data_IF_083388089331
#
_entry.id   IF_083388089331
#
_cell.length_a   1.000
_cell.length_b   1.000
_cell.length_c   1.000
_cell.angle_alpha   90.00
_cell.angle_beta   90.00
_cell.angle_gamma   90.00
#
_symmetry.space_group_name_H-M   'P 1'
#
loop_
_entity.id
_entity.type
_entity.pdbx_description
1 polymer ?
#
# COMPACT_ATOMS: atom_id res chain seq x y z
N UNK A 1 -6.09 -37.68 -16.16
CA UNK A 1 -6.38 -37.16 -17.37
C UNK A 1 -6.65 -35.43 -17.03
N UNK A 2 -5.60 -34.73 -17.48
CA UNK A 2 -4.75 -33.47 -17.40
C UNK A 2 -5.34 -32.54 -18.36
N UNK A 3 -6.61 -32.72 -18.82
CA UNK A 3 -6.85 -31.71 -20.61
C UNK A 3 -7.89 -30.99 -20.50
N UNK A 4 -8.68 -30.78 -20.14
CA UNK A 4 -9.60 -29.64 -19.85
C UNK A 4 -9.61 -28.51 -18.98
N UNK A 5 -8.76 -27.82 -18.21
CA UNK A 5 -8.73 -26.67 -17.64
C UNK A 5 -9.27 -25.82 -19.18
N UNK A 6 -9.99 -25.38 -19.35
CA UNK A 6 -10.87 -24.23 -20.34
C UNK A 6 -10.26 -23.02 -19.07
N UNK A 7 -9.48 -22.41 -19.72
CA UNK A 7 -8.66 -20.90 -19.20
C UNK A 7 -10.08 -20.10 -20.49
N UNK A 8 -11.10 -19.49 -19.63
CA UNK A 8 -12.03 -17.90 -20.23
C UNK A 8 -11.65 -16.65 -19.54
N UNK A 9 -11.57 -15.87 -20.16
CA UNK A 9 -11.07 -14.11 -19.96
C UNK A 9 -11.78 -14.37 -18.66
N UNK A 10 -12.86 -14.36 -18.05
CA UNK A 10 -13.33 -14.22 -16.70
C UNK A 10 -12.04 -14.98 -15.53
N UNK A 11 -11.84 -16.36 -16.06
CA UNK A 11 -10.77 -16.90 -15.03
C UNK A 11 -9.34 -16.03 -14.93
N UNK A 12 -8.93 -15.90 -16.24
CA UNK A 12 -7.86 -15.09 -16.31
C UNK A 12 -7.75 -13.78 -15.85
N UNK A 13 -9.43 -12.99 -15.31
CA UNK A 13 -8.99 -11.62 -14.85
C UNK A 13 -9.55 -11.91 -13.32
N UNK A 14 -10.09 -13.00 -12.75
CA UNK A 14 -9.91 -13.58 -11.58
C UNK A 14 -8.90 -13.94 -11.01
N UNK A 15 -7.72 -14.76 -11.57
CA UNK A 15 -6.53 -14.80 -11.40
C UNK A 15 -5.76 -13.68 -11.51
N UNK A 16 -5.69 -12.86 -12.28
CA UNK A 16 -5.11 -11.61 -12.28
C UNK A 16 -5.00 -10.83 -11.20
N UNK A 17 -6.93 -10.57 -10.34
CA UNK A 17 -7.45 -9.67 -9.59
C UNK A 17 -6.77 -10.45 -8.04
N UNK A 18 -7.03 -11.69 -7.92
CA UNK A 18 -6.76 -12.46 -6.73
C UNK A 18 -5.00 -12.64 -6.64
N UNK A 19 -3.95 -12.43 -7.35
CA UNK A 19 -2.75 -12.01 -7.20
C UNK A 19 -2.25 -10.58 -7.05
N UNK A 20 -2.86 -9.70 -7.29
CA UNK A 20 -2.59 -8.46 -7.31
C UNK A 20 -2.92 -7.84 -5.79
N UNK A 21 -4.54 -8.33 -5.58
CA UNK A 21 -4.85 -8.09 -4.14
C UNK A 21 -3.56 -8.62 -3.15
N UNK A 22 -3.45 -9.98 -3.48
CA UNK A 22 -2.18 -10.65 -2.74
C UNK A 22 -1.10 -10.19 -2.50
N UNK A 23 -0.74 -9.27 -3.43
CA UNK A 23 0.83 -8.65 -3.32
C UNK A 23 0.31 -7.07 -2.45
N UNK A 24 -0.73 -6.51 -2.70
CA UNK A 24 -1.14 -5.26 -1.88
C UNK A 24 -1.39 -5.83 -0.16
N UNK A 25 -1.87 -6.74 -0.05
CA UNK A 25 -1.97 -7.35 1.12
C UNK A 25 -0.76 -7.54 1.76
N UNK A 26 0.36 -7.68 1.10
CA UNK A 26 1.92 -8.54 1.55
C UNK A 26 2.90 -6.68 1.69
N UNK A 27 2.31 -5.31 1.20
CA UNK A 27 2.43 -4.52 0.71
C UNK A 27 4.13 -4.59 0.25
N UNK A 28 4.11 -5.17 -1.18
CA UNK A 28 4.96 -6.09 -2.04
C UNK A 28 4.93 -5.34 -3.34
N UNK A 29 4.04 -4.24 -3.55
CA UNK A 29 3.52 -3.73 -4.76
C UNK A 29 4.69 -3.49 -5.71
N UNK A 30 6.00 -2.38 -4.54
CA UNK A 30 6.86 -1.54 -5.61
C UNK A 30 7.65 -2.71 -5.99
N UNK A 31 8.12 -3.71 -5.01
CA UNK A 31 8.95 -5.53 -5.66
C UNK A 31 8.18 -5.78 -6.83
N UNK A 32 7.02 -6.23 -6.55
CA UNK A 32 6.86 -6.69 -7.62
C UNK A 32 6.12 -5.91 -8.81
N UNK A 33 6.19 -4.62 -9.05
CA UNK A 33 6.48 -3.13 -10.16
C UNK A 33 7.58 -3.77 -10.68
N UNK A 34 8.71 -3.66 -9.95
CA UNK A 34 9.81 -3.96 -10.64
C UNK A 34 10.27 -4.87 -11.25
N UNK A 35 10.28 -6.14 -10.37
CA UNK A 35 10.44 -7.42 -10.97
C UNK A 35 9.62 -7.75 -12.38
N UNK A 36 8.00 -7.75 -12.66
CA UNK A 36 7.23 -7.59 -13.66
C UNK A 36 8.11 -6.90 -14.71
N UNK A 37 8.27 -5.26 -14.70
CA UNK A 37 8.65 -4.54 -15.29
C UNK A 37 10.24 -5.19 -15.85
N UNK A 38 10.96 -5.86 -15.01
CA UNK A 38 12.52 -6.38 -15.48
C UNK A 38 12.17 -7.67 -16.24
N UNK A 39 10.93 -8.64 -16.00
CA UNK A 39 10.74 -9.85 -16.44
C UNK A 39 9.82 -9.59 -17.94
N UNK A 40 9.64 -8.49 -18.48
CA UNK A 40 9.06 -8.28 -19.75
C UNK A 40 9.77 -8.75 -21.03
N UNK A 41 11.13 -8.77 -20.70
CA UNK A 41 11.71 -9.30 -22.16
C UNK A 41 11.60 -10.61 -21.93
N UNK A 42 11.66 -11.43 -21.23
CA UNK A 42 11.46 -12.84 -20.42
C UNK A 42 10.45 -13.65 -21.11
N UNK A 43 9.39 -13.01 -20.89
CA UNK A 43 7.77 -13.23 -21.23
C UNK A 43 7.86 -13.53 -23.22
N UNK A 44 8.70 -13.07 -23.66
CA UNK A 44 9.11 -12.91 -24.96
C UNK A 44 9.46 -14.70 -25.51
N UNK A 45 10.28 -15.01 -24.61
CA UNK A 45 10.92 -16.53 -24.46
C UNK A 45 9.98 -17.42 -24.03
N UNK A 46 8.31 -17.11 -23.92
CA UNK A 46 7.22 -17.84 -23.08
C UNK A 46 7.25 -19.28 -22.92
N UNK A 47 8.00 -20.20 -23.26
CA UNK A 47 8.36 -21.91 -22.95
C UNK A 47 8.72 -21.98 -21.60
N UNK A 48 9.62 -23.30 -21.53
CA UNK A 48 10.27 -23.69 -20.50
C UNK A 48 11.42 -22.87 -19.38
N UNK A 49 11.76 -21.77 -20.01
CA UNK A 49 12.21 -20.67 -19.41
C UNK A 49 10.73 -19.99 -18.88
N UNK A 50 10.16 -19.46 -19.01
CA UNK A 50 8.95 -18.85 -17.85
C UNK A 50 8.69 -20.08 -16.70
N UNK A 51 8.56 -21.60 -17.04
CA UNK A 51 8.28 -21.78 -16.31
C UNK A 51 9.47 -22.97 -15.07
N UNK A 52 10.64 -22.58 -15.76
CA UNK A 52 11.69 -22.71 -14.95
C UNK A 52 12.19 -21.82 -13.75
N UNK A 53 11.64 -20.12 -14.11
CA UNK A 53 11.78 -19.37 -13.27
C UNK A 53 10.43 -19.09 -12.26
N UNK A 54 9.55 -19.74 -12.72
CA UNK A 54 8.23 -19.48 -11.56
C UNK A 54 8.53 -20.77 -10.70
N UNK A 55 8.38 -22.20 -10.91
CA UNK A 55 8.68 -23.31 -10.18
C UNK A 55 9.59 -22.91 -9.03
N UNK A 56 10.06 -22.62 -8.65
CA UNK A 56 10.37 -22.38 -7.11
C UNK A 56 9.43 -21.55 -5.98
N UNK A 57 8.61 -20.63 -7.08
CA UNK A 57 7.38 -20.19 -6.34
C UNK A 57 6.29 -20.57 -6.00
N UNK A 58 6.24 -21.74 -6.91
CA UNK A 58 4.60 -22.69 -7.27
C UNK A 58 4.51 -22.90 -5.69
N UNK A 59 5.00 -23.45 -4.73
CA UNK A 59 4.53 -24.06 -3.19
C UNK A 59 3.93 -22.93 -2.71
N UNK A 60 4.76 -21.74 -2.87
CA UNK A 60 4.53 -20.24 -2.02
C UNK A 60 2.38 -19.90 -2.52
N UNK A 61 2.23 -20.36 -3.62
CA UNK A 61 1.12 -19.91 -4.69
C UNK A 61 0.63 -20.14 -4.40
N UNK A 62 0.73 -22.17 -4.56
CA UNK A 62 -0.42 -23.40 -4.20
C UNK A 62 -1.66 -23.40 -3.24
N UNK A 63 -0.74 -23.42 -2.26
CA UNK A 63 -1.13 -23.72 -0.60
C UNK A 63 -1.82 -21.96 0.24
N UNK A 64 -1.03 -21.04 -0.25
CA UNK A 64 -1.52 -20.14 0.44
C UNK A 64 -2.28 -18.82 0.01
N UNK A 65 -2.37 -18.63 -1.17
CA UNK A 65 -3.09 -17.64 -2.46
C UNK A 65 -4.52 -18.17 -3.19
N UNK A 66 -4.51 -19.79 -2.82
CA UNK A 66 -5.84 -20.36 -3.18
C UNK A 66 -5.89 -20.21 -4.70
N UNK A 67 -4.46 -20.24 -5.50
CA UNK A 67 -4.40 -20.31 -6.50
C UNK A 67 -3.83 -21.67 -6.91
N UNK A 68 -4.42 -22.32 -7.84
CA UNK A 68 -3.89 -23.65 -8.18
C UNK A 68 -2.82 -23.65 -9.26
N UNK A 69 -1.41 -24.21 -8.99
CA UNK A 69 -0.15 -24.06 -9.67
C UNK A 69 -0.57 -24.55 -10.84
N UNK A 70 -1.14 -24.72 -11.45
CA UNK A 70 -1.55 -25.45 -13.24
C UNK A 70 -2.09 -24.25 -13.59
N UNK A 71 -3.00 -23.84 -13.32
CA UNK A 71 -4.20 -22.39 -13.50
C UNK A 71 -3.42 -21.07 -13.42
N UNK A 72 -2.70 -21.00 -12.90
CA UNK A 72 -1.74 -19.93 -12.42
C UNK A 72 -0.33 -19.83 -13.74
N UNK A 73 0.21 -20.89 -14.05
CA UNK A 73 0.84 -20.87 -14.75
C UNK A 73 0.47 -21.04 -16.35
N UNK A 74 -0.93 -21.49 -16.53
CA UNK A 74 -1.56 -21.45 -17.89
C UNK A 74 -2.56 -19.65 -17.74
N UNK A 75 -2.50 -19.22 -16.91
CA UNK A 75 -3.06 -17.98 -17.09
C UNK A 75 -1.69 -16.80 -17.32
N UNK A 76 -0.83 -16.85 -16.74
CA UNK A 76 0.55 -15.94 -16.40
C UNK A 76 1.53 -16.14 -17.91
N UNK A 77 1.57 -17.40 -18.32
CA UNK A 77 2.26 -17.87 -19.75
C UNK A 77 1.56 -16.69 -20.83
N UNK A 78 0.40 -16.34 -20.64
CA UNK A 78 0.36 -14.90 -21.53
C UNK A 78 0.92 -13.89 -21.05
N UNK A 79 1.48 -13.37 -22.00
CA UNK A 79 2.04 -11.86 -22.09
C UNK A 79 0.89 -11.11 -21.73
N UNK A 80 0.03 -10.78 -21.91
CA UNK A 80 -1.38 -9.97 -21.86
C UNK A 80 -1.62 -9.97 -20.26
N UNK A 81 -1.96 -10.85 -19.67
CA UNK A 81 -1.78 -11.11 -18.40
C UNK A 81 -0.67 -10.66 -17.26
N UNK A 82 0.14 -10.52 -17.76
CA UNK A 82 1.13 -10.31 -16.88
C UNK A 82 1.66 -8.77 -16.94
N UNK A 83 1.19 -8.09 -18.42
CA UNK A 83 0.90 -6.94 -18.16
C UNK A 83 -0.76 -6.31 -17.59
N UNK A 84 -1.36 -7.23 -17.52
CA UNK A 84 -2.86 -6.41 -17.03
C UNK A 84 -2.63 -6.82 -15.38
N UNK A 85 -1.98 -7.78 -15.08
CA UNK A 85 -1.49 -7.81 -13.22
C UNK A 85 -0.24 -6.94 -13.26
N UNK A 86 0.49 -6.34 -14.11
CA UNK A 86 1.37 -5.13 -13.60
C UNK A 86 0.47 -3.81 -13.07
N UNK A 87 -0.59 -3.69 -14.78
CA UNK A 87 -0.99 -2.19 -14.02
C UNK A 87 -2.29 -2.66 -13.07
N UNK A 88 -3.02 -3.93 -13.02
CA UNK A 88 -3.56 -3.99 -11.61
C UNK A 88 -2.80 -3.40 -10.27
N UNK A 89 -1.43 -4.26 -10.20
CA UNK A 89 -0.86 -3.41 -9.18
C UNK A 89 -0.37 -2.20 -8.88
N UNK A 90 0.09 -1.21 -10.31
CA UNK A 90 0.33 -0.13 -10.22
C UNK A 90 -0.53 1.12 -9.51
N UNK A 91 -1.95 0.48 -9.47
CA UNK A 91 -3.66 1.14 -9.67
C UNK A 91 -3.50 1.22 -8.21
N UNK A 92 -3.17 -0.58 -7.38
CA UNK A 92 -3.52 -0.19 -6.09
C UNK A 92 -2.40 0.11 -4.74
N UNK A 93 -1.04 0.60 -5.55
CA UNK A 93 -0.20 1.00 -5.03
C UNK A 93 -0.38 2.45 -4.74
N UNK A 94 -0.67 3.14 -6.11
CA UNK A 94 -1.15 4.46 -6.27
C UNK A 94 -2.98 5.35 -5.41
N UNK A 95 -3.48 3.80 -5.12
CA UNK A 95 -4.49 4.24 -4.25
C UNK A 95 -4.31 4.33 -3.48
N UNK A 96 -3.46 3.42 -2.66
CA UNK A 96 -2.85 2.94 -1.03
C UNK A 96 -2.30 4.50 -1.06
N UNK A 97 -1.18 4.89 -1.90
CA UNK A 97 -0.79 6.08 -1.51
C UNK A 97 -1.88 7.56 -2.02
N UNK A 98 -2.44 7.43 -2.41
CA UNK A 98 -3.46 8.66 -2.18
C UNK A 98 -4.38 9.02 -0.80
N UNK A 99 -4.83 7.10 -0.58
CA UNK A 99 -5.09 7.11 1.01
C UNK A 99 -4.27 7.88 2.13
N UNK A 100 -2.93 6.88 1.95
CA UNK A 100 -2.17 7.56 2.85
C UNK A 100 -2.11 9.30 2.99
N UNK A 101 -1.68 10.06 1.63
CA UNK A 101 -1.32 11.63 1.66
C UNK A 101 -3.16 12.18 2.24
N UNK A 102 -3.87 11.80 1.99
CA UNK A 102 -5.15 11.97 2.71
C UNK A 102 -5.74 11.86 3.93
N UNK A 103 -5.44 11.02 4.64
CA UNK A 103 -4.86 10.81 6.19
C UNK A 103 -4.27 11.75 6.89
N UNK A 104 -2.91 11.91 5.69
CA UNK A 104 -2.34 12.83 6.52
C UNK A 104 -2.89 14.51 6.64
N UNK A 105 -2.93 14.91 5.73
CA UNK A 105 -3.72 15.80 5.37
C UNK A 105 -4.98 16.22 6.19
N UNK A 106 -5.94 15.07 6.48
CA UNK A 106 -6.95 15.55 7.35
C UNK A 106 -6.66 15.34 8.82
N UNK A 107 -5.32 14.48 9.21
CA UNK A 107 -4.58 14.80 10.36
C UNK A 107 -4.32 15.81 10.86
N UNK A 108 -3.36 16.78 9.63
CA UNK A 108 -3.59 17.93 10.03
C UNK A 108 -4.15 19.23 10.39
N UNK A 109 -5.11 19.02 9.27
CA UNK A 109 -6.21 19.70 9.04
C UNK A 109 -6.87 19.75 10.91
N UNK A 110 -7.35 18.53 11.56
CA UNK A 110 -7.78 18.19 12.45
C UNK A 110 -6.80 19.22 13.75
N UNK A 111 -5.56 18.74 13.53
CA UNK A 111 -4.51 19.46 15.14
C UNK A 111 -4.49 20.67 15.22
N UNK A 112 -4.26 21.72 13.53
CA UNK A 112 -4.82 22.62 13.47
C UNK A 112 -5.97 23.31 14.00
N UNK A 113 -7.17 22.60 13.50
CA UNK A 113 -8.15 23.08 14.18
C UNK A 113 -8.73 22.55 15.88
N UNK A 114 -7.53 21.98 16.70
CA UNK A 114 -7.43 21.74 17.75
C UNK A 114 -6.86 22.98 18.76
N UNK A 115 -5.59 23.18 17.64
CA UNK A 115 -5.04 24.38 18.24
C UNK A 115 -5.48 25.54 18.38
N UNK A 116 -6.01 25.89 17.14
CA UNK A 116 -6.42 27.55 17.16
C UNK A 116 -8.02 27.07 18.08
N UNK A 117 -8.61 26.05 18.58
CA UNK A 117 -10.00 25.86 19.67
C UNK A 117 -8.73 26.34 21.04
N UNK A 118 -7.92 25.69 21.24
CA UNK A 118 -7.24 26.11 22.46
C UNK A 118 -6.70 27.24 22.43
N UNK A 119 -6.03 27.96 21.69
CA UNK A 119 -5.38 29.32 21.95
C UNK A 119 -7.01 30.55 22.03
N UNK A 120 -8.36 30.23 20.86
CA UNK A 120 -9.34 30.50 21.10
C UNK A 120 -9.78 30.60 22.89
N UNK A 121 -9.87 29.65 23.15
CA UNK A 121 -10.07 29.41 24.71
C UNK A 121 -9.31 29.97 25.27
N UNK A 122 -7.91 29.93 25.42
CA UNK A 122 -6.96 31.20 26.38
C UNK A 122 -7.14 32.15 26.64
N UNK A 123 -7.39 32.59 25.22
CA UNK A 123 -7.60 34.19 25.06
C UNK A 123 -9.14 34.84 25.62
N UNK A 124 -9.72 33.63 25.49
CA UNK A 124 -10.97 34.07 26.39
C UNK A 124 -11.04 34.04 27.53
N UNK A 125 -9.89 33.51 27.85
CA UNK A 125 -9.78 33.52 30.17
C UNK A 125 -8.70 34.72 30.56
N UNK A 126 -7.95 35.64 29.27
CA UNK A 126 -7.26 36.45 29.90
C UNK A 126 -7.83 37.61 30.31
N UNK A 127 -9.17 37.80 29.69
CA UNK A 127 -9.59 39.18 30.05
C UNK A 127 -10.52 39.26 31.13
N UNK A 128 -10.46 38.27 31.83
CA UNK A 128 -11.40 38.30 33.21
C UNK A 128 -10.12 38.56 34.29
N UNK A 129 -9.08 39.22 34.45
CA UNK A 129 -8.00 39.60 35.54
C UNK A 129 -8.13 40.77 35.64
N UNK A 130 -8.63 41.54 36.58
CA UNK A 130 -8.45 43.05 37.06
C UNK A 130 -7.12 43.05 37.58
N UNK A 131 -6.43 44.51 37.44
CA UNK A 131 -5.21 44.49 37.91
C UNK A 131 -4.73 44.93 39.06
N UNK A 132 -4.22 43.81 39.65
CA UNK A 132 -3.53 44.29 41.06
C UNK A 132 -3.04 43.32 41.46
N UNK A 133 -1.67 42.68 41.47
CA UNK A 133 -1.00 42.16 42.87
C UNK A 133 1.01 42.42 42.09
N UNK A 134 1.27 43.47 42.84
CA UNK A 134 3.06 43.55 42.44
C UNK A 134 3.70 42.29 42.55
N UNK A 135 3.77 41.48 41.76
CA UNK A 135 4.86 40.61 41.94
C UNK A 135 6.97 41.23 42.70
N UNK A 136 6.52 40.76 43.77
CA UNK A 136 7.74 40.31 44.45
C UNK A 136 9.26 39.41 44.38
N UNK A 137 9.71 40.44 43.38
CA UNK A 137 10.46 39.63 42.65
C UNK A 137 11.53 38.58 43.42
N UNK A 138 11.46 37.20 43.13
CA UNK A 138 12.46 36.19 43.78
C UNK A 138 13.80 35.83 43.64
N UNK A 139 14.56 37.03 43.22
CA UNK A 139 15.84 37.48 43.02
C UNK A 139 16.98 37.06 44.17
N UNK A 140 15.99 37.15 45.62
CA UNK A 140 16.75 37.32 46.70
C UNK A 140 17.15 35.86 47.58
N UNK A 141 17.78 35.07 46.61
CA UNK A 141 17.59 33.39 46.86
C UNK A 141 18.64 32.53 46.09
N UNK A 142 19.45 33.17 45.43
CA UNK A 142 21.10 32.65 45.14
C UNK A 142 22.16 32.82 46.19
N UNK A 143 22.78 32.11 47.12
CA UNK A 143 23.72 32.13 47.16
C UNK A 143 24.82 32.21 46.30
N UNK A 144 25.86 32.60 46.19
CA UNK A 144 27.38 32.71 45.59
C UNK A 144 27.90 32.01 45.76
#
# INVERSE_FOLDING_TARGET
MYYDVEITPELEAEYVEKVAQKIHEYEMETAAILLLESSKPLVWVGGEMGRFFITPFVPIISDKWGVTSEKFFLVFEKRENIEKLLKRVEQLAQEADDKKKAEKKAAKEKEKQEDEKKEAASTLTSDAVQPGAKKKGWRKHLPF
#
